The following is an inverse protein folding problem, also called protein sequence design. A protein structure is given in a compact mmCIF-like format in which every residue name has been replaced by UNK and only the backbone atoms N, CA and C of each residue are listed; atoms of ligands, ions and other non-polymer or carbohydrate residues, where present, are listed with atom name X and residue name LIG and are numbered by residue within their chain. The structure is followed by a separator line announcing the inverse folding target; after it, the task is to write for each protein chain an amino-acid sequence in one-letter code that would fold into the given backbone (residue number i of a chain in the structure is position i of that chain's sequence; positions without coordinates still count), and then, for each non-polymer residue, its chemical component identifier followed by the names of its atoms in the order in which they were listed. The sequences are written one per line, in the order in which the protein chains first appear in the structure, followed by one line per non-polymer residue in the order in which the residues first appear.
data_IF_253784111525
#
_entry.id   IF_253784111525
#
_cell.length_a   1.000
_cell.length_b   1.000
_cell.length_c   1.000
_cell.angle_alpha   90.00
_cell.angle_beta   90.00
_cell.angle_gamma   90.00
#
_symmetry.space_group_name_H-M   'P 1'
#
loop_
_entity.id
_entity.type
_entity.pdbx_description
1 polymer ?
#
# COMPACT_ATOMS: atom_id res chain seq x y z
N UNK A 1 -2.35 -9.30 -4.19
CA UNK A 1 -3.00 -9.20 -3.27
C UNK A 1 -2.57 -7.20 -3.16
N UNK A 2 -3.85 -6.54 -2.51
CA UNK A 2 -3.83 -5.03 -2.16
C UNK A 2 -4.67 -4.90 -1.15
N UNK A 3 -4.09 -4.02 0.09
CA UNK A 3 -4.21 -3.61 0.99
C UNK A 3 -5.30 -2.07 1.03
N UNK A 4 -5.86 -1.48 0.80
CA UNK A 4 -6.78 -0.62 0.83
C UNK A 4 -6.36 0.18 2.48
N UNK A 5 -6.39 1.47 2.16
CA UNK A 5 -5.96 2.26 2.97
C UNK A 5 -4.78 2.19 3.59
N UNK A 6 -3.54 1.64 3.49
CA UNK A 6 -2.70 0.90 4.31
C UNK A 6 -1.43 2.32 4.19
N UNK A 7 -1.60 3.97 3.74
CA UNK A 7 -0.96 4.73 3.22
C UNK A 7 -1.24 5.87 4.51
N UNK A 8 -2.66 6.01 4.45
CA UNK A 8 -3.82 6.35 5.43
C UNK A 8 -3.50 5.96 6.86
N UNK A 9 -3.38 4.65 7.14
CA UNK A 9 -3.24 4.32 8.18
C UNK A 9 -1.58 4.21 8.61
N UNK A 10 -0.22 4.34 7.95
CA UNK A 10 1.05 4.27 8.65
C UNK A 10 1.65 4.65 7.08
N UNK A 11 2.52 6.03 7.39
CA UNK A 11 3.03 6.94 6.47
C UNK A 11 4.17 6.87 7.40
N UNK A 12 5.45 6.25 6.65
CA UNK A 12 6.36 6.60 6.68
C UNK A 12 6.93 8.23 6.85
N UNK A 13 7.85 8.68 7.20
CA UNK A 13 8.06 10.35 7.36
C UNK A 13 9.08 10.12 5.94
N UNK A 14 8.72 10.54 5.02
CA UNK A 14 9.14 11.03 3.60
C UNK A 14 9.55 12.35 3.41
N UNK A 15 10.66 12.28 2.42
CA UNK A 15 10.92 14.21 2.28
C UNK A 15 12.32 14.39 3.01
N UNK A 16 12.33 15.86 3.21
CA UNK A 16 13.44 16.38 4.14
C UNK A 16 14.51 15.66 4.79
N UNK A 17 13.80 14.42 5.79
CA UNK A 17 14.70 13.70 6.59
C UNK A 17 15.11 12.17 6.14
N UNK A 18 14.77 11.57 5.11
CA UNK A 18 15.06 10.65 4.29
C UNK A 18 16.45 10.69 4.19
N UNK A 19 17.28 11.23 3.68
CA UNK A 19 18.70 11.06 3.71
C UNK A 19 19.30 11.06 5.43
N UNK A 20 19.60 11.45 6.29
CA UNK A 20 19.96 11.52 7.27
C UNK A 20 19.27 10.55 7.87
N UNK A 21 17.46 9.97 7.96
CA UNK A 21 17.46 8.60 8.93
C UNK A 21 17.95 7.15 7.68
N UNK A 22 17.97 7.73 6.73
CA UNK A 22 19.06 6.60 5.81
C UNK A 22 20.35 6.04 6.61
N UNK A 23 21.11 7.13 6.37
CA UNK A 23 22.66 7.44 6.98
C UNK A 23 22.51 6.93 8.36
N UNK A 24 21.62 7.35 9.32
CA UNK A 24 21.56 6.62 10.52
C UNK A 24 21.44 5.33 11.10
N UNK A 25 20.43 4.62 10.22
CA UNK A 25 20.08 3.26 9.78
C UNK A 25 21.24 2.38 9.53
N UNK A 26 21.90 2.90 8.21
CA UNK A 26 23.34 2.26 7.90
C UNK A 26 24.57 1.91 8.56
N UNK A 27 24.41 3.12 9.35
CA UNK A 27 25.17 3.31 10.82
C UNK A 27 25.33 2.22 11.80
N UNK A 28 24.25 2.73 11.86
CA UNK A 28 23.56 1.44 13.90
C UNK A 28 22.62 0.99 13.33
N UNK A 29 22.12 0.52 12.31
CA UNK A 29 21.38 -1.09 11.75
C UNK A 29 20.41 -1.02 12.70
N UNK A 30 20.22 0.25 13.38
CA UNK A 30 18.66 -0.09 14.45
C UNK A 30 17.52 0.72 13.44
N UNK A 31 16.24 0.13 13.60
CA UNK A 31 14.99 0.59 12.65
C UNK A 31 14.52 2.16 13.54
N UNK A 32 15.10 3.35 13.49
CA UNK A 32 14.76 4.38 13.69
C UNK A 32 13.96 5.46 12.89
N UNK A 33 13.39 4.43 12.00
CA UNK A 33 12.13 5.11 11.34
C UNK A 33 10.88 5.23 12.13
N UNK A 34 10.92 7.26 12.27
CA UNK A 34 9.83 7.19 12.84
C UNK A 34 8.44 7.42 11.69
N UNK A 35 7.69 6.01 11.96
CA UNK A 35 6.84 5.93 11.30
C UNK A 35 5.45 7.41 11.81
N UNK A 36 4.85 7.81 11.01
CA UNK A 36 3.72 8.66 11.32
C UNK A 36 2.59 8.03 10.91
N UNK A 37 1.67 7.08 11.43
CA UNK A 37 0.46 6.41 11.80
C UNK A 37 -0.32 5.69 13.14
N UNK A 38 -0.58 4.98 12.83
CA UNK A 38 -1.46 4.14 14.21
C UNK A 38 -2.61 4.61 13.68
N UNK A 39 -3.22 5.37 13.03
CA UNK A 39 -5.02 5.88 12.48
C UNK A 39 -5.95 4.84 12.57
N UNK A 40 -6.71 4.72 13.32
CA UNK A 40 -7.68 3.35 13.33
C UNK A 40 -8.39 3.37 12.10
N UNK A 41 -7.85 3.43 10.68
CA UNK A 41 -8.72 3.08 9.19
C UNK A 41 -8.46 1.87 9.02
N UNK A 42 -9.68 1.82 8.19
CA UNK A 42 -10.12 0.74 7.67
C UNK A 42 -9.09 -0.39 6.94
N UNK A 43 -8.60 -0.84 7.23
CA UNK A 43 -7.80 -1.77 6.26
C UNK A 43 -8.45 -3.02 5.85
N UNK A 44 -8.45 -3.03 4.68
CA UNK A 44 -9.46 -3.82 3.59
C UNK A 44 -7.99 -4.85 2.78
N UNK A 45 -8.03 -6.14 2.51
CA UNK A 45 -6.60 -6.76 1.87
C UNK A 45 -8.28 -7.53 0.49
N UNK A 46 -7.58 -6.94 -0.29
CA UNK A 46 -8.01 -7.74 -1.84
C UNK A 46 -7.12 -8.88 -2.17
N UNK A 47 -7.73 -9.63 -2.75
CA UNK A 47 -7.05 -10.81 -3.30
C UNK A 47 -7.50 -11.01 -5.02
N UNK A 48 -6.96 -10.83 -5.79
CA UNK A 48 -7.12 -10.49 -7.27
C UNK A 48 -6.46 -12.21 -7.89
N UNK A 49 -7.11 -12.20 -8.74
CA UNK A 49 -6.55 -13.51 -9.87
C UNK A 49 -5.52 -14.24 -9.67
N UNK A 50 -5.05 -15.49 -9.62
CA UNK A 50 -3.97 -16.35 -9.77
C UNK A 50 -3.18 -15.20 -10.68
N UNK A 51 -1.78 -15.15 -10.64
CA UNK A 51 -1.14 -14.50 -12.14
C UNK A 51 -0.56 -16.23 -12.64
N UNK A 52 -1.03 -16.35 -13.98
CA UNK A 52 -0.61 -17.50 -14.81
C UNK A 52 1.00 -17.07 -14.96
N UNK A 53 1.39 -18.55 -15.01
CA UNK A 53 3.04 -18.58 -15.20
C UNK A 53 2.90 -19.38 -16.66
N UNK A 54 3.54 -18.02 -17.31
CA UNK A 54 3.81 -19.08 -18.88
C UNK A 54 5.89 -19.34 -18.94
N UNK A 55 6.30 -20.97 -18.93
CA UNK A 55 7.63 -20.96 -19.69
C UNK A 55 8.17 -20.16 -20.04
N UNK A 56 7.70 -19.61 -21.58
CA UNK A 56 8.60 -18.86 -22.28
C UNK A 56 8.04 -17.46 -22.00
N UNK A 57 7.55 -16.82 -21.12
CA UNK A 57 8.05 -15.66 -20.46
C UNK A 57 8.89 -15.36 -20.04
N UNK A 58 9.33 -14.11 -20.26
CA UNK A 58 10.87 -13.30 -19.28
C UNK A 58 10.15 -13.32 -17.79
N UNK A 59 11.43 -13.26 -17.27
CA UNK A 59 11.30 -12.56 -15.73
C UNK A 59 10.51 -11.20 -15.64
N UNK A 60 11.09 -10.08 -16.81
CA UNK A 60 10.88 -8.90 -16.84
C UNK A 60 9.70 -8.60 -17.04
N UNK A 61 8.74 -9.18 -17.73
CA UNK A 61 7.37 -9.45 -18.51
C UNK A 61 6.52 -9.85 -17.44
N UNK A 62 7.03 -10.86 -16.73
CA UNK A 62 6.09 -11.24 -15.51
C UNK A 62 5.87 -10.57 -14.79
N UNK A 63 6.85 -9.68 -13.84
CA UNK A 63 7.03 -8.50 -12.84
C UNK A 63 6.43 -7.72 -13.76
N UNK A 64 6.05 -7.20 -14.71
CA UNK A 64 5.20 -6.41 -15.51
C UNK A 64 4.00 -7.06 -15.40
N UNK A 65 3.28 -8.05 -15.61
CA UNK A 65 2.11 -8.47 -15.37
C UNK A 65 1.33 -8.16 -14.09
N UNK A 66 2.57 -8.67 -13.10
CA UNK A 66 2.29 -8.72 -11.82
C UNK A 66 1.90 -7.30 -11.16
N UNK A 67 3.12 -6.01 -11.86
CA UNK A 67 2.89 -4.58 -11.41
C UNK A 67 1.14 -4.34 -12.12
N UNK A 68 1.12 -4.70 -13.17
CA UNK A 68 -0.38 -4.23 -13.85
C UNK A 68 -1.52 -4.78 -12.89
N UNK A 69 -1.01 -6.13 -12.62
CA UNK A 69 -2.46 -6.66 -11.80
C UNK A 69 -2.98 -5.82 -10.45
N UNK A 70 -2.01 -5.67 -9.95
CA UNK A 70 -1.62 -4.81 -8.75
C UNK A 70 -2.01 -3.38 -8.68
N UNK A 71 -1.89 -2.81 -9.28
CA UNK A 71 -2.38 -1.52 -10.11
C UNK A 71 -3.93 -0.93 -10.12
N UNK A 72 -4.11 -2.13 -11.03
CA UNK A 72 -6.04 -2.40 -11.29
C UNK A 72 -6.39 -2.78 -10.02
N UNK A 73 -6.10 -3.57 -8.64
CA UNK A 73 -6.30 -3.88 -7.92
C UNK A 73 -6.44 -2.51 -7.04
N UNK A 74 -5.41 -1.79 -6.89
CA UNK A 74 -5.53 -0.60 -6.41
C UNK A 74 -6.50 0.41 -6.79
N UNK A 75 -6.34 0.71 -8.29
CA UNK A 75 -7.50 1.54 -8.63
C UNK A 75 -9.30 1.89 -8.79
N UNK A 76 -9.06 0.09 -8.60
CA UNK A 76 -10.77 -0.28 -8.29
C UNK A 76 -11.20 0.08 -6.79
N UNK A 77 -10.00 -0.20 -5.70
CA UNK A 77 -10.18 -0.92 -4.65
C UNK A 77 -10.06 1.11 -3.84
N UNK A 78 -8.90 1.53 -4.21
CA UNK A 78 -8.27 2.94 -3.42
C UNK A 78 -9.08 4.01 -3.98
N UNK A 79 -9.59 5.07 -3.71
CA UNK A 79 -9.90 6.43 -3.94
C UNK A 79 -8.47 7.10 -3.97
N UNK A 80 -8.14 7.95 -5.18
CA UNK A 80 -6.55 8.75 -5.16
C UNK A 80 -7.13 10.08 -5.21
N UNK A 81 -6.84 11.09 -4.82
CA UNK A 81 -5.77 11.34 -3.81
C UNK A 81 -6.50 10.71 -2.78
N UNK A 82 -5.30 9.69 -1.32
CA UNK A 82 -5.40 9.63 -0.55
C UNK A 82 -5.98 10.70 0.32
N UNK A 83 -6.67 10.02 1.36
CA UNK A 83 -7.39 11.02 2.96
C UNK A 83 -7.77 10.36 3.89
N UNK A 84 -6.68 10.66 4.65
CA UNK A 84 -6.76 9.95 6.47
C UNK A 84 -8.42 10.54 6.87
N UNK A 85 -8.74 11.65 6.81
CA UNK A 85 -10.22 12.12 7.55
C UNK A 85 -11.36 11.23 6.81
N UNK A 86 -11.34 10.63 5.57
CA UNK A 86 -11.81 9.48 4.42
C UNK A 86 -12.15 8.88 4.90
N UNK A 87 -10.46 8.40 4.98
CA UNK A 87 -10.77 6.83 5.36
C UNK A 87 -10.62 6.22 6.92
N UNK A 88 -10.55 7.21 8.17
CA UNK A 88 -11.75 7.06 9.06
C UNK A 88 -13.39 7.43 8.81
N UNK A 89 -13.90 7.89 8.02
CA UNK A 89 -15.18 7.42 8.34
C UNK A 89 -15.46 6.60 7.78
N UNK A 90 -14.60 6.18 6.23
CA UNK A 90 -15.20 4.57 5.90
C UNK A 90 -15.21 3.24 6.91
N UNK A 91 -14.78 3.81 7.86
CA UNK A 91 -14.62 2.76 9.04
C UNK A 91 -16.25 2.49 9.95
N UNK A 92 -16.77 3.86 9.73
CA UNK A 92 -18.12 3.58 10.98
C UNK A 92 -19.31 3.46 9.37
N UNK A 93 -19.33 4.43 8.27
CA UNK A 93 -19.99 4.06 7.23
C UNK A 93 -19.91 2.53 6.54
N UNK A 94 -21.11 2.21 7.54
CA UNK A 94 -21.44 1.00 6.44
C UNK A 94 -21.62 0.71 5.48
N UNK A 95 -20.19 0.01 4.41
CA UNK A 95 -20.71 0.06 3.06
C UNK A 95 -21.36 -0.99 2.87
N UNK A 96 -22.88 -0.63 2.10
CA UNK A 96 -23.61 -1.55 1.77
C UNK A 96 -22.64 -2.82 0.44
N UNK A 97 -23.16 -3.87 0.49
CA UNK A 97 -22.49 -4.60 -0.21
C UNK A 97 -23.43 -4.98 -1.52
N UNK A 98 -22.76 -3.50 -2.49
CA UNK A 98 -22.97 -3.91 -3.85
C UNK A 98 -22.37 -5.12 -4.51
N UNK A 99 -22.97 -6.54 -4.80
CA UNK A 99 -23.07 -8.02 -4.93
C UNK A 99 -22.55 -7.95 -6.06
#
# INVERSE_FOLDING_TARGET
MFTQNLREGYRAVGGRFTKPLKWLYERTRLPVIPINGGFPVKLRTYLGDPITYDPNMTATELAEKTRMAILALRDRHQKLPGNILRALQERFYKHQKDD
#
